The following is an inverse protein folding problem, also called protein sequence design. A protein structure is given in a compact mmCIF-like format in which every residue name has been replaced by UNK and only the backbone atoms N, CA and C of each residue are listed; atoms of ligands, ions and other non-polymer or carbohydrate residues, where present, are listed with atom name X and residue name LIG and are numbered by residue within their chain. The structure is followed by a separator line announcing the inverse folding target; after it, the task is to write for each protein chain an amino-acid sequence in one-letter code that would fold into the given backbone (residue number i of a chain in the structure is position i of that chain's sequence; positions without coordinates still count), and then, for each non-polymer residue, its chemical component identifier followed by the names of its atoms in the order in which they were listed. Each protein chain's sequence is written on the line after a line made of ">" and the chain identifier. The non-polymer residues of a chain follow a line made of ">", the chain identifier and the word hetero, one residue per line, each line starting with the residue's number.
data_IF_877598310118
#
_entry.id   IF_877598310118
#
_cell.length_a   1.000
_cell.length_b   1.000
_cell.length_c   1.000
_cell.angle_alpha   90.00
_cell.angle_beta   90.00
_cell.angle_gamma   90.00
#
_symmetry.space_group_name_H-M   'P 1'
#
loop_
_entity.id
_entity.type
_entity.pdbx_description
1 polymer ?
#
# COMPACT_ATOMS: atom_id res chain seq x y z
N UNK A 1 -11.09 -5.19 -14.44
CA UNK A 1 -10.24 -4.87 -13.63
C UNK A 1 -10.16 -3.56 -13.61
N UNK A 2 -10.01 -2.39 -14.24
CA UNK A 2 -9.86 -0.95 -14.35
C UNK A 2 -11.28 -0.93 -13.40
N UNK A 3 -12.51 -1.37 -13.41
CA UNK A 3 -14.02 -0.79 -12.74
C UNK A 3 -13.52 -0.52 -11.67
N UNK A 4 -12.77 -0.84 -10.26
CA UNK A 4 -12.85 -0.74 -9.00
C UNK A 4 -11.40 0.18 -8.21
N UNK A 5 -10.54 0.05 -9.33
CA UNK A 5 -8.75 0.69 -9.12
C UNK A 5 -9.09 2.33 -8.78
N UNK A 6 -9.94 2.90 -9.99
CA UNK A 6 -10.28 4.29 -9.65
C UNK A 6 -11.39 4.58 -8.19
N UNK A 7 -11.83 3.50 -7.50
CA UNK A 7 -12.83 3.89 -6.57
C UNK A 7 -12.35 4.15 -5.14
N UNK A 8 -11.05 2.77 -5.15
CA UNK A 8 -10.10 2.73 -4.34
C UNK A 8 -9.49 3.78 -3.84
N UNK A 9 -8.98 4.60 -5.29
CA UNK A 9 -8.37 5.43 -5.21
C UNK A 9 -8.84 6.49 -4.55
N UNK A 10 -10.12 6.88 -5.11
CA UNK A 10 -10.98 8.28 -4.45
C UNK A 10 -11.42 8.06 -2.87
N UNK A 11 -11.13 6.47 -2.61
CA UNK A 11 -12.11 6.62 -0.99
C UNK A 11 -10.41 6.94 -0.17
N UNK A 12 -9.44 6.47 -0.58
CA UNK A 12 -7.91 6.49 -0.21
C UNK A 12 -7.79 8.12 -0.16
N UNK A 13 -8.37 9.10 -0.45
CA UNK A 13 -8.19 10.61 -0.61
C UNK A 13 -9.20 11.23 0.33
N UNK A 14 -10.28 10.32 0.73
CA UNK A 14 -10.98 11.23 1.27
C UNK A 14 -10.67 11.38 2.94
N UNK A 15 -10.13 12.64 3.53
CA UNK A 15 -9.75 12.88 4.70
C UNK A 15 -10.82 12.48 5.83
N UNK A 16 -10.73 12.04 6.68
CA UNK A 16 -11.21 10.94 7.90
C UNK A 16 -11.88 9.69 7.80
N UNK A 17 -11.28 9.33 6.15
CA UNK A 17 -11.80 7.73 5.51
C UNK A 17 -10.30 6.93 6.10
N UNK A 18 -10.01 6.44 7.05
CA UNK A 18 -8.83 5.62 7.16
C UNK A 18 -9.34 4.41 6.97
N UNK A 19 -8.41 3.22 7.06
CA UNK A 19 -8.08 1.70 6.69
C UNK A 19 -9.50 1.16 7.20
N UNK A 20 -9.72 1.13 8.41
CA UNK A 20 -11.22 0.69 9.00
C UNK A 20 -12.33 1.17 8.67
N UNK A 21 -12.50 2.40 7.93
CA UNK A 21 -13.62 2.76 7.39
C UNK A 21 -13.70 2.27 6.18
N UNK A 22 -12.76 1.78 5.59
CA UNK A 22 -12.80 1.49 4.01
C UNK A 22 -13.21 -0.21 3.80
N UNK A 23 -12.42 -0.26 5.07
CA UNK A 23 -12.95 -1.88 5.00
C UNK A 23 -14.69 -1.96 5.33
N UNK A 24 -15.05 -1.12 6.76
CA UNK A 24 -16.62 -1.58 6.64
C UNK A 24 -17.50 -1.42 5.85
N UNK A 25 -17.08 -0.19 4.80
CA UNK A 25 -17.29 0.14 3.82
C UNK A 25 -17.74 -0.91 2.59
N UNK A 26 -16.58 -1.16 2.68
CA UNK A 26 -16.19 -2.69 1.48
C UNK A 26 -16.91 -3.98 2.31
N UNK A 27 -17.19 -4.32 3.45
CA UNK A 27 -17.69 -5.38 3.94
C UNK A 27 -18.78 -5.33 3.70
N UNK A 28 -19.55 -4.23 3.90
CA UNK A 28 -21.43 -3.72 3.71
C UNK A 28 -21.62 -3.54 2.47
N UNK A 29 -20.79 -3.20 1.75
CA UNK A 29 -21.48 -3.04 0.18
C UNK A 29 -20.50 -3.56 -0.71
N UNK A 30 -20.22 -4.67 -0.20
CA UNK A 30 -19.08 -5.68 -1.43
C UNK A 30 -18.43 -5.00 -2.62
N UNK A 31 -17.92 -4.08 -3.08
CA UNK A 31 -17.20 -3.26 -4.00
C UNK A 31 -16.83 -2.19 -3.54
N UNK A 32 -15.65 -1.38 -3.83
CA UNK A 32 -15.14 -0.11 -3.82
C UNK A 32 -15.93 0.91 -4.99
N UNK A 33 -16.94 0.41 -5.32
CA UNK A 33 -17.70 1.85 -6.40
C UNK A 33 -18.82 1.60 -5.61
N UNK A 34 -19.53 0.28 -5.03
CA UNK A 34 -20.62 0.78 -4.13
C UNK A 34 -20.52 1.71 -3.20
N UNK A 35 -19.06 1.45 -2.23
CA UNK A 35 -18.70 2.35 -1.52
C UNK A 35 -18.52 3.98 -1.75
N UNK A 36 -17.93 3.87 -2.92
CA UNK A 36 -17.49 5.08 -3.34
C UNK A 36 -19.03 5.53 -3.65
N UNK A 37 -20.25 5.32 -3.94
CA UNK A 37 -21.49 5.82 -4.40
C UNK A 37 -22.69 5.76 -3.09
N UNK A 38 -22.18 5.27 -2.39
CA UNK A 38 -22.80 4.84 -1.03
C UNK A 38 -23.86 6.25 -0.37
N UNK A 39 -24.83 5.88 -0.20
CA UNK A 39 -25.66 7.28 0.26
C UNK A 39 -25.38 7.43 1.94
N UNK A 40 -26.40 8.68 2.50
CA UNK A 40 -25.35 8.90 3.19
C UNK A 40 -25.79 8.00 5.04
N UNK A 41 -27.12 7.51 4.41
CA UNK A 41 -27.75 6.34 5.46
C UNK A 41 -26.48 5.28 5.61
N UNK A 42 -26.22 4.77 4.40
CA UNK A 42 -25.21 3.48 4.78
C UNK A 42 -23.91 4.00 5.29
N UNK A 43 -23.55 5.60 4.60
CA UNK A 43 -22.30 5.91 5.19
C UNK A 43 -22.05 6.05 6.86
N UNK A 44 -23.07 6.39 7.18
CA UNK A 44 -23.79 6.66 8.60
C UNK A 44 -23.67 5.13 9.42
N UNK A 45 -24.22 4.08 8.79
CA UNK A 45 -24.11 2.62 8.79
C UNK A 45 -22.62 2.10 9.51
N UNK A 46 -21.73 1.97 8.16
CA UNK A 46 -20.29 1.92 7.97
C UNK A 46 -19.60 3.26 9.72
N UNK A 47 -20.04 3.79 10.18
CA UNK A 47 -19.64 4.93 11.28
C UNK A 47 -18.74 5.46 10.62
N UNK A 48 -19.23 6.54 9.73
CA UNK A 48 -18.44 7.82 9.09
C UNK A 48 -19.39 8.58 9.90
N UNK A 49 -18.56 9.58 10.58
CA UNK A 49 -18.95 10.56 10.95
C UNK A 49 -19.50 11.83 9.91
N UNK A 50 -20.19 12.88 10.83
CA UNK A 50 -20.38 13.80 9.57
C UNK A 50 -19.49 14.41 8.65
N UNK A 51 -17.92 14.70 9.58
CA UNK A 51 -17.37 15.59 8.87
C UNK A 51 -16.90 14.45 7.89
N UNK A 52 -16.38 13.24 7.59
CA UNK A 52 -15.93 12.03 6.79
C UNK A 52 -16.75 12.17 5.65
N UNK A 53 -18.43 12.39 6.55
CA UNK A 53 -19.45 11.99 5.10
C UNK A 53 -19.18 13.66 3.85
N UNK A 54 -19.41 14.39 4.83
CA UNK A 54 -18.94 15.93 4.26
C UNK A 54 -18.07 15.92 3.40
N UNK A 55 -16.59 15.76 3.44
CA UNK A 55 -15.47 15.42 2.52
C UNK A 55 -15.87 14.43 1.64
N UNK A 56 -16.39 13.26 2.11
CA UNK A 56 -16.48 12.65 0.63
C UNK A 56 -17.49 12.66 -0.37
N UNK A 57 -18.46 13.86 0.16
CA UNK A 57 -19.39 14.38 -1.05
C UNK A 57 -18.75 15.39 -1.57
N UNK A 58 -17.79 16.73 -0.93
CA UNK A 58 -17.22 17.58 -1.39
C UNK A 58 -16.42 16.43 -2.77
N UNK A 59 -15.71 15.47 -2.44
CA UNK A 59 -14.31 14.88 -3.10
C UNK A 59 -15.12 14.47 -4.56
N UNK A 60 -16.36 13.73 -4.30
CA UNK A 60 -17.08 12.75 -5.33
C UNK A 60 -17.29 14.21 -6.51
N UNK A 61 -17.94 15.40 -6.06
CA UNK A 61 -17.97 16.80 -6.55
C UNK A 61 -16.53 17.33 -7.40
N UNK A 62 -15.77 17.09 -6.55
CA UNK A 62 -14.34 17.87 -7.38
C UNK A 62 -13.41 16.99 -8.07
N UNK A 63 -13.41 15.92 -7.96
CA UNK A 63 -12.44 15.01 -8.31
C UNK A 63 -12.70 14.01 -9.41
N UNK A 64 -12.03 14.68 -10.43
CA UNK A 64 -12.01 13.69 -11.41
C UNK A 64 -10.86 12.84 -11.52
N UNK A 65 -11.84 11.27 -10.97
CA UNK A 65 -11.19 9.83 -10.73
C UNK A 65 -10.35 9.50 -12.19
N UNK A 66 -11.25 9.61 -13.47
CA UNK A 66 -10.66 9.25 -14.34
C UNK A 66 -9.19 9.82 -14.84
N UNK A 67 -9.18 11.19 -14.51
CA UNK A 67 -7.79 11.65 -14.64
C UNK A 67 -7.09 11.70 -14.29
N UNK A 68 -7.26 11.38 -12.69
CA UNK A 68 -6.41 10.96 -11.52
C UNK A 68 -5.65 9.39 -12.37
N UNK A 69 -6.44 8.91 -11.93
CA UNK A 69 -5.98 7.34 -12.30
C UNK A 69 -4.93 7.00 -13.85
N UNK A 70 -5.54 8.54 -15.00
CA UNK A 70 -4.82 7.93 -15.87
C UNK A 70 -3.18 8.90 -15.48
N UNK A 71 -3.01 9.91 -14.53
CA UNK A 71 -2.02 10.72 -14.32
C UNK A 71 -0.81 9.75 -13.74
N UNK A 72 -1.72 8.96 -12.71
CA UNK A 72 -1.14 7.55 -11.95
C UNK A 72 -0.41 6.70 -12.94
N UNK A 73 -0.82 6.25 -13.57
CA UNK A 73 -0.19 5.57 -14.89
C UNK A 73 0.59 5.88 -16.11
N UNK A 74 0.09 6.96 -16.58
CA UNK A 74 1.47 7.90 -17.09
C UNK A 74 2.54 7.82 -16.21
N UNK A 75 2.64 7.53 -15.12
CA UNK A 75 4.32 7.99 -13.96
C UNK A 75 3.94 6.30 -13.79
N UNK A 76 3.72 5.56 -14.35
CA UNK A 76 3.94 4.15 -14.30
C UNK A 76 3.57 3.70 -12.55
N UNK A 77 2.66 4.01 -12.42
CA UNK A 77 2.81 3.87 -10.90
C UNK A 77 0.89 3.29 -10.79
N UNK A 78 1.33 2.16 -9.89
CA UNK A 78 0.28 0.55 -10.48
C UNK A 78 -0.39 1.08 -8.88
N UNK A 79 -1.74 0.61 -8.64
CA UNK A 79 -2.95 0.97 -7.96
C UNK A 79 -2.68 -0.99 -7.02
N UNK A 80 -2.51 -0.72 -5.76
CA UNK A 80 -2.86 -2.52 -5.38
C UNK A 80 -3.56 -2.33 -4.15
N UNK A 81 -4.81 -2.76 -4.11
CA UNK A 81 -6.13 -2.27 -3.39
C UNK A 81 -6.16 -3.69 -2.41
N UNK A 82 -6.52 -3.77 -1.57
CA UNK A 82 -6.02 -5.17 -0.35
C UNK A 82 -7.44 -5.80 -1.20
N UNK A 83 -8.34 -5.67 -1.78
CA UNK A 83 -9.16 -6.96 -2.31
C UNK A 83 -8.60 -7.35 -3.82
N UNK A 84 -7.83 -6.76 -3.92
CA UNK A 84 -7.19 -7.38 -5.48
C UNK A 84 -6.12 -8.37 -5.41
N UNK A 85 -5.95 -9.01 -6.42
CA UNK A 85 -5.01 -10.13 -6.18
C UNK A 85 -3.87 -10.09 -6.02
N UNK A 86 -2.97 -9.18 -6.93
CA UNK A 86 -1.82 -8.26 -6.55
C UNK A 86 -1.61 -7.69 -5.05
N UNK A 87 -2.18 -7.81 -4.23
CA UNK A 87 -2.01 -7.09 -3.02
C UNK A 87 -1.02 -8.06 -2.15
N UNK A 88 -0.30 -8.13 -1.81
CA UNK A 88 0.99 -8.56 -0.84
C UNK A 88 0.05 -9.64 -0.10
N UNK A 89 -0.06 -10.65 0.19
CA UNK A 89 -0.57 -11.63 0.78
C UNK A 89 -0.28 -11.43 2.15
N UNK A 90 0.86 -11.51 2.55
CA UNK A 90 1.11 -11.14 4.09
C UNK A 90 0.92 -10.00 4.49
N UNK A 91 0.90 -9.03 4.27
CA UNK A 91 0.58 -7.80 4.07
C UNK A 91 -1.22 -7.53 4.54
N UNK A 92 -1.92 -8.30 4.19
CA UNK A 92 -3.48 -8.40 3.90
C UNK A 92 -4.05 -8.69 5.44
N UNK A 93 -2.61 -9.57 5.99
CA UNK A 93 -3.11 -10.30 6.87
C UNK A 93 -3.09 -9.29 8.70
N UNK A 94 -2.31 -8.63 8.26
CA UNK A 94 -2.32 -7.43 9.52
C UNK A 94 -3.46 -7.34 9.96
N UNK A 95 -3.84 -6.63 11.45
CA UNK A 95 -5.31 -6.07 11.95
C UNK A 95 -5.79 -5.22 11.24
N UNK A 96 -4.77 -4.15 10.72
CA UNK A 96 -5.51 -2.93 9.71
C UNK A 96 -4.62 -2.91 8.35
N UNK A 97 -4.73 -3.25 7.50
CA UNK A 97 -4.26 -3.62 5.79
C UNK A 97 -4.64 -2.03 5.33
N UNK A 98 -3.47 -1.18 4.75
CA UNK A 98 -3.66 -0.50 3.84
C UNK A 98 -5.07 -0.86 2.65
N UNK A 99 -5.53 0.13 2.31
CA UNK A 99 -6.67 -0.28 1.61
C UNK A 99 -6.14 -0.34 0.19
N UNK A 100 -5.14 0.83 -0.05
CA UNK A 100 -4.64 1.16 -1.23
C UNK A 100 -2.75 0.95 -1.03
N UNK A 101 -2.45 0.57 -1.83
CA UNK A 101 -0.60 0.99 -2.14
C UNK A 101 -0.28 1.65 -3.38
N UNK A 102 0.03 2.80 -3.64
CA UNK A 102 0.94 3.07 -4.74
C UNK A 102 2.72 2.20 -4.91
N UNK A 103 2.37 1.17 -6.07
CA UNK A 103 3.41 0.40 -6.47
C UNK A 103 4.14 1.33 -7.53
N UNK A 104 5.58 1.63 -7.35
CA UNK A 104 6.23 2.02 -8.49
C UNK A 104 6.94 0.79 -8.82
N UNK A 105 7.40 -0.44 -10.26
CA UNK A 105 8.15 -1.57 -10.28
C UNK A 105 7.16 -2.80 -10.07
N UNK A 106 7.17 -3.70 -9.79
CA UNK A 106 6.77 -4.74 -9.65
C UNK A 106 7.23 -5.83 -8.49
N UNK A 107 5.56 -6.05 -7.81
CA UNK A 107 5.55 -7.57 -6.73
C UNK A 107 5.31 -8.46 -7.11
N UNK A 108 6.13 -9.35 -7.57
CA UNK A 108 5.72 -10.56 -8.01
C UNK A 108 5.78 -11.47 -6.91
N UNK A 109 5.46 -12.88 -7.34
CA UNK A 109 5.00 -14.23 -6.51
C UNK A 109 5.88 -13.96 -5.35
N UNK A 110 7.38 -13.94 -5.61
CA UNK A 110 8.46 -14.87 -4.89
C UNK A 110 8.68 -13.83 -4.03
N UNK A 111 8.10 -12.86 -3.85
CA UNK A 111 8.27 -11.83 -3.41
C UNK A 111 7.42 -11.71 -1.99
N UNK A 112 6.64 -12.61 -1.83
CA UNK A 112 6.25 -13.75 -0.63
C UNK A 112 7.07 -14.25 0.51
N UNK A 113 8.46 -14.77 0.20
CA UNK A 113 9.53 -15.13 0.70
C UNK A 113 10.30 -13.64 0.80
N UNK A 114 9.61 -12.90 2.00
CA UNK A 114 10.63 -11.55 1.84
C UNK A 114 11.12 -11.71 3.51
N UNK A 115 11.99 -10.87 3.59
CA UNK A 115 12.37 -10.48 4.86
C UNK A 115 12.64 -9.08 5.08
N UNK A 116 12.27 -8.38 6.33
CA UNK A 116 12.81 -7.25 6.56
C UNK A 116 13.76 -6.89 7.50
N UNK A 117 14.78 -5.88 6.75
CA UNK A 117 15.45 -5.73 7.65
C UNK A 117 15.85 -4.08 7.75
N UNK A 118 15.61 -3.92 9.38
CA UNK A 118 15.72 -2.78 9.98
C UNK A 118 17.42 -2.48 10.97
N UNK A 119 17.77 -1.33 10.71
CA UNK A 119 18.62 -0.69 11.94
C UNK A 119 19.03 0.67 11.70
N UNK A 120 20.07 1.18 12.78
CA UNK A 120 20.35 1.97 12.98
C UNK A 120 20.17 3.38 11.74
N UNK A 121 20.07 4.09 11.80
CA UNK A 121 20.31 5.24 10.84
C UNK A 121 21.66 5.97 10.53
N UNK A 122 22.49 5.29 12.23
CA UNK A 122 24.19 5.48 12.02
C UNK A 122 24.85 4.74 12.38
N UNK A 123 24.95 4.07 11.82
CA UNK A 123 25.62 2.70 12.12
C UNK A 123 27.12 2.52 12.28
N UNK A 124 27.60 1.32 12.82
CA UNK A 124 29.00 1.26 12.79
C UNK A 124 29.75 0.66 11.58
N UNK A 125 30.79 0.34 11.60
CA UNK A 125 31.62 -0.39 10.43
C UNK A 125 31.17 -1.72 10.55
N UNK A 126 31.38 -2.50 11.73
CA UNK A 126 30.54 -3.88 12.36
C UNK A 126 29.41 -3.96 11.93
N UNK A 127 28.15 -3.15 12.03
CA UNK A 127 27.12 -2.97 11.76
C UNK A 127 26.70 -3.33 10.28
N UNK A 128 27.52 -2.58 9.39
CA UNK A 128 27.47 -2.66 7.90
C UNK A 128 27.94 -3.75 7.48
N UNK A 129 29.07 -4.85 8.17
CA UNK A 129 29.53 -5.65 7.71
C UNK A 129 28.35 -7.09 8.13
N UNK A 130 27.96 -7.19 8.77
CA UNK A 130 27.14 -7.74 9.48
C UNK A 130 25.51 -7.92 8.26
N UNK A 131 25.36 -6.76 7.98
CA UNK A 131 24.14 -6.40 7.43
C UNK A 131 24.67 -7.39 6.06
N UNK A 132 25.86 -6.73 5.25
CA UNK A 132 25.90 -7.57 4.15
C UNK A 132 26.13 -8.49 4.04
N UNK A 133 26.93 -9.40 5.43
CA UNK A 133 26.69 -11.28 5.30
C UNK A 133 25.76 -11.71 5.02
N UNK A 134 24.24 -11.22 6.09
CA UNK A 134 23.26 -11.52 5.93
C UNK A 134 22.50 -11.28 4.90
N UNK A 135 22.65 -10.43 4.53
CA UNK A 135 21.84 -10.37 3.34
C UNK A 135 22.11 -10.67 1.96
N UNK A 136 23.76 -11.42 1.84
CA UNK A 136 23.87 -11.82 0.44
C UNK A 136 23.59 -13.45 0.93
N UNK A 137 23.84 -13.79 2.18
CA UNK A 137 23.15 -15.51 1.72
C UNK A 137 21.88 -15.51 2.23
N UNK A 138 20.42 -14.64 2.43
CA UNK A 138 19.22 -14.39 2.34
C UNK A 138 19.07 -14.28 0.69
N UNK A 139 19.38 -13.13 0.03
CA UNK A 139 19.36 -13.38 -1.58
C UNK A 139 19.75 -14.48 -2.16
N UNK A 140 20.86 -15.17 -2.05
CA UNK A 140 21.62 -16.19 -2.40
C UNK A 140 20.51 -17.03 -2.36
N UNK A 141 19.45 -17.27 -1.29
CA UNK A 141 18.56 -18.23 -1.13
C UNK A 141 16.31 -17.64 -1.89
N UNK A 142 16.97 -16.87 -2.12
CA UNK A 142 15.97 -15.82 -3.01
C UNK A 142 15.03 -15.57 -2.34
N UNK A 143 15.32 -15.20 -1.07
CA UNK A 143 14.73 -14.21 -0.26
C UNK A 143 14.55 -12.81 -0.68
N UNK A 144 13.55 -12.54 -1.07
CA UNK A 144 13.08 -10.46 -1.02
C UNK A 144 13.49 -10.01 0.29
N UNK A 145 14.46 -9.07 -0.16
CA UNK A 145 14.55 -8.09 1.34
C UNK A 145 14.01 -6.70 1.26
N UNK A 146 13.29 -6.82 2.58
CA UNK A 146 12.53 -5.34 2.59
C UNK A 146 12.76 -4.69 3.56
N UNK A 147 12.93 -2.91 3.22
CA UNK A 147 13.70 -1.70 3.89
C UNK A 147 13.05 -0.62 3.48
N UNK A 148 13.22 0.13 4.58
CA UNK A 148 12.59 1.55 4.54
C UNK A 148 13.33 3.16 4.09
N UNK A 149 14.33 2.46 2.96
CA UNK A 149 15.00 3.23 2.63
C UNK A 149 15.53 4.55 3.20
N UNK A 150 15.79 3.96 4.89
CA UNK A 150 16.56 4.92 5.37
C UNK A 150 17.92 4.71 5.68
N UNK A 151 18.76 6.23 6.06
CA UNK A 151 20.31 6.00 5.68
C UNK A 151 20.76 4.96 6.83
N UNK A 152 21.58 4.63 6.40
CA UNK A 152 22.34 3.43 7.35
C UNK A 152 21.67 1.67 7.22
N UNK A 153 21.33 1.13 7.99
CA UNK A 153 21.41 -0.45 7.64
C UNK A 153 20.61 -0.80 6.54
N UNK A 154 19.30 0.40 6.10
CA UNK A 154 18.37 0.03 5.23
C UNK A 154 19.16 0.29 3.70
N UNK A 155 19.79 1.30 4.07
CA UNK A 155 20.42 1.65 2.51
C UNK A 155 21.42 0.15 1.92
N UNK A 156 22.30 -0.15 2.94
CA UNK A 156 23.35 -1.27 3.13
C UNK A 156 22.51 -2.47 2.41
N UNK A 157 21.66 -3.22 3.46
CA UNK A 157 20.28 -4.15 2.74
C UNK A 157 19.84 -3.57 1.43
N UNK A 158 19.54 -2.77 0.85
CA UNK A 158 19.20 -2.47 -0.63
C UNK A 158 20.25 -2.68 -1.55
N UNK A 159 21.38 -1.95 -1.11
CA UNK A 159 22.27 -2.01 -2.09
C UNK A 159 22.82 -3.69 -2.18
N UNK A 160 23.24 -4.14 -0.87
CA UNK A 160 23.42 -5.05 -1.34
C UNK A 160 22.80 -6.74 -1.80
N UNK A 161 21.16 -5.97 -1.51
CA UNK A 161 20.68 -7.24 -2.68
C UNK A 161 20.41 -6.49 -3.99
N UNK A 162 20.68 -5.27 -4.48
CA UNK A 162 20.71 -5.26 -5.85
C UNK A 162 21.86 -5.48 -6.41
N UNK A 163 23.09 -5.43 -5.81
CA UNK A 163 24.62 -6.12 -5.92
C UNK A 163 24.62 -7.47 -6.41
N UNK A 164 23.67 -8.18 -6.05
CA UNK A 164 23.66 -9.75 -5.86
C UNK A 164 22.65 -10.15 -7.01
N UNK A 165 21.70 -9.80 -7.48
CA UNK A 165 20.20 -9.41 -8.10
C UNK A 165 18.78 -8.74 -7.95
#
# INVERSE_FOLDING_TARGET
>A
MAAEEKYWLGLSLVSGIGAAKVARLYELLGSARAAWHASDAELQQAGLDRRARQNLAELRATLDLDGALKRLQERHIRLLYSAGEQYPALLREIALPPPLLYCSGEIRPEDNKAVAIVGSRRMSQYGRQVTRELVTELVQQGVTIVSGLARGIDTVAHQTALELG
#
